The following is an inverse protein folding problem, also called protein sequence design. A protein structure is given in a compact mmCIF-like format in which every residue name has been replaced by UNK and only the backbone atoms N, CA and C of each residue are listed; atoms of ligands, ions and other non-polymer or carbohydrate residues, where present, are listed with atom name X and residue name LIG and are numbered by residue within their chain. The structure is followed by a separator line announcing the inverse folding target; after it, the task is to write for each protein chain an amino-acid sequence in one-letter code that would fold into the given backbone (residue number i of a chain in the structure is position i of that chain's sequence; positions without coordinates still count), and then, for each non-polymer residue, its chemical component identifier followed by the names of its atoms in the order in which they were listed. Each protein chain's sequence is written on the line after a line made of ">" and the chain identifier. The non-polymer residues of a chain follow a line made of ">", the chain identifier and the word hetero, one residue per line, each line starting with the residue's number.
data_IF_887300746224
#
_entry.id   IF_887300746224
#
_cell.length_a   1.000
_cell.length_b   1.000
_cell.length_c   1.000
_cell.angle_alpha   90.00
_cell.angle_beta   90.00
_cell.angle_gamma   90.00
#
_symmetry.space_group_name_H-M   'P 1'
#
loop_
_entity.id
_entity.type
_entity.pdbx_description
1 polymer ?
#
# COMPACT_ATOMS: atom_id res chain seq x y z
N UNK A 1 20.26 -12.37 -60.89
CA UNK A 1 21.62 -11.64 -61.64
C UNK A 1 21.12 -10.93 -62.73
N UNK A 2 21.87 -9.70 -62.69
CA UNK A 2 22.36 -9.30 -62.01
C UNK A 2 21.86 -7.50 -61.35
N UNK A 3 22.26 -6.56 -60.77
CA UNK A 3 23.17 -6.93 -59.55
C UNK A 3 22.71 -5.57 -58.67
N UNK A 4 23.59 -5.26 -57.30
CA UNK A 4 24.86 -5.82 -56.14
C UNK A 4 25.83 -4.52 -56.92
N UNK A 5 26.35 -4.23 -55.72
CA UNK A 5 27.49 -3.33 -55.69
C UNK A 5 26.75 -1.84 -54.65
N UNK A 6 26.45 -1.69 -53.38
CA UNK A 6 27.60 -1.07 -52.44
C UNK A 6 28.92 -0.75 -52.90
N UNK A 7 28.80 0.21 -51.95
CA UNK A 7 30.48 1.23 -51.90
C UNK A 7 30.36 1.49 -50.19
N UNK A 8 31.78 1.30 -49.64
CA UNK A 8 32.16 1.51 -48.40
C UNK A 8 33.57 2.56 -47.99
N UNK A 9 33.91 3.48 -47.98
CA UNK A 9 35.08 3.75 -47.12
C UNK A 9 34.95 5.17 -46.36
N UNK A 10 35.48 4.67 -45.00
CA UNK A 10 36.17 5.60 -44.45
C UNK A 10 36.99 5.53 -43.59
N UNK A 11 37.97 5.83 -42.43
CA UNK A 11 37.74 7.07 -42.49
C UNK A 11 39.25 8.55 -42.31
N UNK A 12 38.82 9.65 -41.88
CA UNK A 12 39.88 10.39 -41.61
C UNK A 12 40.26 10.59 -40.17
N UNK A 13 41.63 10.41 -40.01
CA UNK A 13 41.98 10.78 -38.56
C UNK A 13 43.45 11.75 -38.84
N UNK A 14 43.29 13.26 -38.87
CA UNK A 14 44.72 14.05 -38.22
C UNK A 14 44.13 14.71 -37.41
N UNK A 15 44.19 15.78 -36.33
CA UNK A 15 46.04 15.62 -36.15
C UNK A 15 46.60 16.84 -36.17
N UNK A 16 46.03 17.46 -34.63
CA UNK A 16 47.06 18.61 -34.14
C UNK A 16 47.07 18.55 -32.30
N UNK A 17 48.45 19.01 -32.23
CA UNK A 17 49.06 18.92 -30.69
C UNK A 17 49.53 20.16 -30.40
N UNK A 18 49.55 20.72 -29.11
CA UNK A 18 50.40 21.32 -28.53
C UNK A 18 50.84 22.55 -29.02
N UNK A 19 50.64 23.31 -27.82
CA UNK A 19 51.56 24.36 -27.08
C UNK A 19 50.90 24.82 -25.57
N UNK A 20 51.98 24.81 -24.51
CA UNK A 20 51.81 25.26 -23.25
C UNK A 20 52.34 26.63 -23.33
N UNK A 21 51.76 27.38 -22.19
CA UNK A 21 52.56 28.30 -22.08
C UNK A 21 52.16 28.97 -20.90
N UNK A 22 53.29 29.78 -19.87
CA UNK A 22 52.80 30.64 -18.69
C UNK A 22 51.65 31.45 -18.42
N UNK A 23 50.79 31.84 -17.39
CA UNK A 23 51.69 31.17 -15.50
C UNK A 23 51.91 32.49 -15.08
N UNK A 24 50.70 33.23 -14.16
CA UNK A 24 51.04 34.58 -13.70
C UNK A 24 50.42 34.05 -12.12
N UNK A 25 50.68 34.06 -11.47
CA UNK A 25 50.13 34.35 -9.64
C UNK A 25 49.96 35.69 -9.56
N UNK A 26 49.23 36.25 -8.38
CA UNK A 26 48.93 37.71 -8.12
C UNK A 26 48.19 37.39 -6.69
N UNK A 27 48.44 37.51 -5.42
CA UNK A 27 47.93 37.60 -4.01
C UNK A 27 47.47 38.65 -4.20
N UNK A 28 46.21 38.62 -2.96
CA UNK A 28 45.03 40.00 -2.52
C UNK A 28 44.74 39.82 -1.49
N UNK A 29 44.85 40.46 -0.47
CA UNK A 29 44.60 40.25 1.34
C UNK A 29 43.96 41.49 2.39
N UNK A 30 42.94 40.78 2.66
CA UNK A 30 42.28 41.71 3.83
C UNK A 30 41.23 42.79 3.60
N UNK A 31 40.42 43.17 4.41
CA UNK A 31 39.37 44.05 3.93
C UNK A 31 38.29 43.93 4.87
N UNK A 32 38.20 43.81 6.29
CA UNK A 32 36.92 44.09 6.97
C UNK A 32 37.34 44.71 8.38
N UNK A 33 37.03 46.67 8.50
CA UNK A 33 35.44 46.48 9.79
C UNK A 33 34.16 47.20 9.20
N UNK A 34 33.61 46.39 9.67
CA UNK A 34 31.72 46.86 9.58
C UNK A 34 31.25 47.71 10.41
N UNK A 35 30.27 47.96 10.52
CA UNK A 35 29.77 48.86 12.11
C UNK A 35 28.21 49.03 12.34
N UNK A 36 27.65 48.92 13.32
CA UNK A 36 26.63 49.48 13.74
C UNK A 36 25.48 49.65 13.81
N UNK A 37 24.10 48.12 13.97
CA UNK A 37 23.36 49.22 15.27
C UNK A 37 22.59 50.60 15.15
N UNK A 38 20.93 49.90 14.85
CA UNK A 38 20.24 51.20 15.38
C UNK A 38 18.76 50.74 15.71
N UNK A 39 18.21 51.13 17.27
CA UNK A 39 17.23 50.56 17.53
C UNK A 39 16.09 51.69 17.25
N UNK A 40 15.08 50.95 17.50
CA UNK A 40 13.80 51.65 16.56
C UNK A 40 12.35 51.68 17.58
N UNK A 41 12.27 52.06 18.62
CA UNK A 41 10.83 51.29 19.70
C UNK A 41 9.96 52.28 19.78
N UNK A 42 8.81 51.85 20.52
CA UNK A 42 7.61 52.70 21.10
C UNK A 42 7.06 53.68 20.39
N UNK A 43 5.61 54.01 20.15
CA UNK A 43 4.94 52.52 21.08
C UNK A 43 3.22 53.34 21.74
N UNK A 44 2.85 53.03 22.61
CA UNK A 44 0.92 53.24 22.72
C UNK A 44 0.32 52.99 22.05
N UNK A 45 -1.01 52.34 22.83
CA UNK A 45 -1.32 52.03 24.43
C UNK A 45 -2.62 51.76 23.78
N UNK A 46 -2.52 50.22 24.66
CA UNK A 46 -4.52 49.69 24.96
C UNK A 46 -5.38 50.43 26.02
N UNK A 47 -7.03 50.69 25.72
CA UNK A 47 -7.29 50.13 26.50
C UNK A 47 -8.36 49.04 26.44
N UNK A 48 -8.79 48.73 27.68
CA UNK A 48 -9.52 47.94 27.88
C UNK A 48 -10.94 47.97 28.57
N UNK A 49 -11.76 47.06 27.96
CA UNK A 49 -13.35 47.53 28.68
C UNK A 49 -14.48 46.83 28.68
N UNK A 50 -14.92 46.41 29.32
CA UNK A 50 -16.30 45.39 29.39
C UNK A 50 -17.42 46.27 29.66
N UNK A 51 -18.36 45.67 29.39
CA UNK A 51 -19.62 46.44 28.91
C UNK A 51 -20.96 45.44 28.61
N UNK A 52 -21.72 45.35 29.10
CA UNK A 52 -23.10 44.48 28.78
C UNK A 52 -24.42 45.30 28.96
N UNK A 53 -25.21 44.49 28.52
CA UNK A 53 -26.95 44.57 28.08
C UNK A 53 -27.13 46.39 27.53
N UNK A 54 -28.11 46.55 27.32
CA UNK A 54 -29.39 45.88 26.57
C UNK A 54 -30.74 47.13 25.86
N UNK A 55 -31.84 46.68 24.83
CA UNK A 55 -32.52 45.93 25.19
C UNK A 55 -33.45 45.81 24.07
N UNK A 56 -34.36 45.04 24.15
CA UNK A 56 -35.24 45.40 22.51
C UNK A 56 -36.54 44.34 23.11
N UNK A 57 -37.49 44.79 23.46
CA UNK A 57 -38.84 43.57 24.29
C UNK A 57 -39.80 42.87 22.88
N UNK A 58 -40.23 41.67 23.15
CA UNK A 58 -41.50 41.15 23.16
C UNK A 58 -41.10 39.83 22.85
N UNK A 59 -42.00 39.19 23.87
CA UNK A 59 -43.05 39.45 24.91
C UNK A 59 -44.36 38.34 25.22
N UNK A 60 -44.02 37.35 26.62
CA UNK A 60 -45.17 36.97 27.32
C UNK A 60 -45.09 35.76 26.80
N UNK A 61 -45.61 34.82 27.47
CA UNK A 61 -46.25 34.64 29.22
C UNK A 61 -45.63 33.23 29.90
N UNK A 62 -45.77 33.41 31.34
CA UNK A 62 -45.31 32.83 32.05
C UNK A 62 -46.52 31.74 32.65
N UNK A 63 -46.79 30.00 32.88
CA UNK A 63 -47.48 29.74 33.94
C UNK A 63 -45.81 28.57 34.60
N UNK A 64 -45.87 28.52 35.58
CA UNK A 64 -45.41 27.30 36.53
C UNK A 64 -46.18 26.59 37.00
N UNK A 65 -45.92 25.46 37.27
CA UNK A 65 -46.44 24.65 38.46
C UNK A 65 -45.18 23.06 39.09
N UNK A 66 -44.97 23.56 40.38
CA UNK A 66 -44.47 22.72 41.17
C UNK A 66 -44.74 21.21 41.17
N UNK A 67 -43.84 20.08 41.23
CA UNK A 67 -44.15 19.01 41.25
C UNK A 67 -44.46 18.28 42.57
N UNK A 68 -45.22 17.11 42.95
CA UNK A 68 -44.67 16.08 44.44
C UNK A 68 -44.58 14.82 44.18
N UNK A 69 -44.10 13.90 44.96
CA UNK A 69 -43.32 13.08 45.26
C UNK A 69 -44.31 11.85 45.27
N UNK A 70 -43.95 10.69 44.83
CA UNK A 70 -44.71 8.89 44.96
C UNK A 70 -43.26 7.82 44.42
N UNK A 71 -43.31 6.59 45.72
CA UNK A 71 -42.63 5.90 45.45
C UNK A 71 -43.35 4.61 44.73
N UNK A 72 -42.39 3.51 44.31
CA UNK A 72 -42.56 3.27 42.87
C UNK A 72 -41.37 2.11 42.46
N UNK A 73 -41.46 1.31 43.31
CA UNK A 73 -40.84 -0.08 43.64
C UNK A 73 -40.03 -0.69 42.16
N UNK A 74 -38.87 -0.72 42.51
CA UNK A 74 -37.69 -0.87 41.23
C UNK A 74 -37.93 -2.65 40.99
N UNK A 75 -38.56 -2.70 39.91
CA UNK A 75 -38.55 -3.90 39.28
C UNK A 75 -37.09 -4.18 38.12
N UNK A 76 -36.71 -5.27 38.35
CA UNK A 76 -35.23 -6.02 37.02
C UNK A 76 -35.59 -5.91 36.10
N UNK A 77 -34.94 -5.55 34.97
CA UNK A 77 -35.06 -4.66 33.60
C UNK A 77 -35.14 -6.75 32.60
N UNK A 78 -36.57 -7.08 32.74
CA UNK A 78 -36.42 -8.13 31.89
C UNK A 78 -35.48 -8.19 30.98
N UNK A 79 -34.81 -9.10 30.62
CA UNK A 79 -33.54 -9.37 29.26
C UNK A 79 -34.45 -9.27 28.21
N UNK A 80 -33.86 -8.47 27.29
CA UNK A 80 -34.89 -8.70 26.08
C UNK A 80 -34.50 -9.95 25.08
N UNK A 81 -35.67 -10.57 24.63
CA UNK A 81 -35.65 -11.39 23.80
C UNK A 81 -34.61 -11.55 22.32
N UNK A 82 -34.70 -10.42 21.75
CA UNK A 82 -33.49 -10.52 20.08
C UNK A 82 -31.96 -10.40 20.84
N UNK A 83 -31.74 -10.07 22.29
CA UNK A 83 -30.22 -10.21 22.86
C UNK A 83 -30.57 -11.97 23.12
N UNK A 84 -31.51 -12.26 24.12
CA UNK A 84 -31.36 -13.63 24.31
C UNK A 84 -31.63 -14.27 22.85
N UNK A 85 -32.11 -14.38 21.89
CA UNK A 85 -31.92 -14.97 20.69
C UNK A 85 -30.11 -14.94 20.35
N UNK A 86 -30.23 -13.75 20.15
CA UNK A 86 -28.21 -13.41 19.56
C UNK A 86 -27.60 -14.33 20.53
N UNK A 87 -27.33 -14.13 21.65
CA UNK A 87 -26.66 -15.51 22.33
C UNK A 87 -27.19 -16.54 22.12
N UNK A 88 -28.30 -16.73 22.30
CA UNK A 88 -28.66 -18.62 21.80
C UNK A 88 -28.18 -18.99 20.55
N UNK A 89 -28.20 -17.72 19.36
CA UNK A 89 -27.40 -17.96 18.32
C UNK A 89 -25.91 -18.24 18.04
N UNK A 90 -25.41 -17.38 19.11
CA UNK A 90 -23.86 -17.56 19.34
C UNK A 90 -23.41 -18.41 19.70
N UNK A 91 -23.70 -18.85 20.90
CA UNK A 91 -23.51 -20.20 21.23
C UNK A 91 -23.40 -21.69 20.68
N UNK A 92 -25.10 -21.64 19.80
CA UNK A 92 -25.18 -22.91 19.05
C UNK A 92 -23.85 -23.19 17.81
N UNK A 93 -23.43 -21.58 17.60
CA UNK A 93 -22.86 -21.62 16.56
C UNK A 93 -21.21 -22.27 16.83
N UNK A 94 -20.75 -21.73 18.09
CA UNK A 94 -19.71 -22.23 18.87
C UNK A 94 -19.94 -23.49 19.14
N UNK A 95 -20.46 -24.12 19.69
CA UNK A 95 -21.10 -25.74 19.67
C UNK A 95 -20.64 -26.42 18.51
N UNK A 96 -21.59 -26.01 16.99
CA UNK A 96 -21.10 -26.48 15.95
C UNK A 96 -19.63 -26.60 15.36
N UNK A 97 -18.85 -25.62 15.78
CA UNK A 97 -17.72 -25.11 15.66
C UNK A 97 -16.70 -25.87 15.94
N UNK A 98 -16.68 -26.72 17.69
CA UNK A 98 -16.12 -27.94 18.42
C UNK A 98 -16.71 -28.97 17.63
N UNK A 99 -17.56 -29.25 17.10
CA UNK A 99 -18.06 -30.61 16.97
C UNK A 99 -17.37 -31.65 15.30
N UNK A 100 -17.13 -30.44 14.42
CA UNK A 100 -16.58 -30.25 13.11
C UNK A 100 -14.61 -30.69 13.64
N UNK A 101 -14.41 -30.16 14.99
CA UNK A 101 -12.93 -30.69 14.89
C UNK A 101 -12.99 -31.98 15.28
N UNK A 102 -13.68 -32.78 16.08
CA UNK A 102 -13.75 -34.08 16.49
C UNK A 102 -13.29 -35.50 15.75
N UNK A 103 -14.00 -35.14 14.35
CA UNK A 103 -14.11 -36.38 13.55
C UNK A 103 -13.35 -36.55 12.50
N UNK A 104 -12.18 -35.55 12.74
CA UNK A 104 -11.02 -35.61 11.34
C UNK A 104 -9.55 -36.57 11.67
N UNK A 105 -9.98 -37.15 13.16
CA UNK A 105 -8.66 -38.08 13.72
C UNK A 105 -8.78 -39.24 13.91
N UNK A 106 -10.00 -40.54 12.99
CA UNK A 106 -10.25 -41.78 13.76
C UNK A 106 -9.87 -42.79 12.27
N UNK A 107 -9.78 -41.90 11.33
CA UNK A 107 -9.77 -42.74 9.61
C UNK A 107 -8.19 -42.76 9.12
N UNK A 108 -7.34 -43.17 9.94
CA UNK A 108 -5.67 -43.46 8.60
C UNK A 108 -5.25 -44.45 9.87
N UNK A 109 -5.58 -45.78 9.20
CA UNK A 109 -5.32 -46.73 10.36
C UNK A 109 -5.31 -48.22 9.11
N UNK A 110 -4.77 -47.84 7.71
CA UNK A 110 -4.51 -48.99 6.79
C UNK A 110 -3.82 -48.32 5.57
N UNK A 111 -2.84 -48.80 4.61
CA UNK A 111 -2.42 -50.39 5.29
C UNK A 111 -0.77 -49.73 4.62
N UNK A 112 0.67 -51.32 5.48
CA UNK A 112 1.89 -51.33 4.54
C UNK A 112 1.87 -52.54 3.90
N UNK A 113 1.95 -52.64 2.85
CA UNK A 113 2.35 -53.65 1.80
C UNK A 113 3.89 -53.44 2.00
N UNK A 114 4.83 -54.53 2.20
CA UNK A 114 6.22 -54.88 1.32
C UNK A 114 6.41 -55.66 0.40
N UNK A 115 7.06 -55.30 -0.28
CA UNK A 115 7.46 -55.90 -1.89
C UNK A 115 9.38 -56.12 -1.41
N UNK A 116 9.64 -57.18 -1.75
CA UNK A 116 11.25 -57.70 -1.67
C UNK A 116 11.68 -57.91 -3.15
N UNK A 117 13.21 -56.83 -3.15
CA UNK A 117 13.89 -57.47 -4.58
C UNK A 117 14.29 -58.56 -4.77
N UNK A 118 14.29 -58.79 -6.22
CA UNK A 118 15.08 -59.71 -6.91
C UNK A 118 15.89 -59.54 -8.28
N UNK A 119 16.60 -60.01 -8.90
CA UNK A 119 17.90 -59.19 -9.54
C UNK A 119 18.21 -60.08 -10.96
N UNK A 120 19.16 -59.78 -11.52
CA UNK A 120 19.46 -60.34 -13.14
C UNK A 120 18.87 -60.39 -14.13
N UNK A 121 19.52 -59.93 -14.94
CA UNK A 121 20.56 -58.61 -15.30
C UNK A 121 20.58 -58.43 -16.99
N UNK A 122 21.84 -57.73 -17.31
CA UNK A 122 22.05 -57.19 -18.62
C UNK A 122 21.54 -57.00 -20.12
N UNK A 123 21.52 -55.73 -19.99
CA UNK A 123 22.04 -54.97 -21.41
C UNK A 123 22.38 -53.77 -21.73
N UNK A 124 23.29 -53.34 -22.64
CA UNK A 124 24.02 -52.02 -23.12
C UNK A 124 23.20 -51.53 -24.26
N UNK A 125 22.62 -50.56 -23.88
CA UNK A 125 22.11 -49.66 -25.34
C UNK A 125 22.77 -47.81 -24.83
N UNK A 126 22.89 -47.10 -25.57
CA UNK A 126 22.84 -45.58 -25.65
C UNK A 126 21.30 -44.81 -25.92
N UNK A 127 21.22 -43.59 -25.87
CA UNK A 127 20.89 -42.49 -25.97
C UNK A 127 20.56 -41.25 -24.76
N UNK A 128 20.48 -40.01 -25.24
CA UNK A 128 20.33 -39.10 -24.39
C UNK A 128 19.34 -38.52 -24.88
N UNK A 129 18.08 -38.22 -23.90
CA UNK A 129 16.98 -37.70 -24.56
C UNK A 129 16.42 -36.93 -23.43
N UNK A 130 16.44 -35.62 -23.01
CA UNK A 130 16.00 -34.91 -22.10
C UNK A 130 14.77 -34.46 -22.09
N UNK A 131 12.71 -35.02 -21.34
CA UNK A 131 12.04 -35.22 -21.27
C UNK A 131 11.65 -33.87 -20.33
N UNK A 132 11.17 -32.71 -21.04
CA UNK A 132 10.96 -32.20 -19.50
C UNK A 132 9.49 -32.22 -18.93
N UNK A 133 9.49 -32.11 -18.04
CA UNK A 133 8.62 -32.32 -16.51
C UNK A 133 7.80 -30.77 -16.50
N UNK A 134 6.15 -30.85 -15.83
CA UNK A 134 6.07 -29.52 -16.23
C UNK A 134 6.79 -28.69 -14.61
N UNK A 135 6.89 -27.48 -14.93
CA UNK A 135 6.82 -26.47 -13.35
C UNK A 135 5.40 -26.60 -12.50
N UNK A 136 5.26 -26.74 -11.83
CA UNK A 136 4.22 -26.49 -11.18
C UNK A 136 4.33 -25.10 -10.36
N UNK A 137 3.70 -23.52 -10.51
CA UNK A 137 4.44 -23.05 -10.22
C UNK A 137 3.13 -22.39 -9.26
N UNK A 138 3.01 -23.39 -8.07
CA UNK A 138 1.68 -22.74 -6.95
C UNK A 138 2.99 -22.48 -5.88
N UNK A 139 3.68 -21.02 -5.79
CA UNK A 139 4.30 -20.29 -4.90
C UNK A 139 3.50 -20.15 -3.60
N UNK A 140 1.89 -19.91 -3.55
CA UNK A 140 1.07 -19.46 -2.66
C UNK A 140 0.78 -19.83 -1.33
N UNK A 141 1.69 -19.54 -0.47
CA UNK A 141 0.98 -20.01 1.12
C UNK A 141 -0.16 -19.60 1.25
N UNK A 142 -1.18 -20.10 1.36
CA UNK A 142 -2.53 -19.46 1.85
C UNK A 142 -2.86 -18.98 2.99
N UNK A 143 -2.76 -17.95 3.04
CA UNK A 143 -3.13 -16.43 4.16
C UNK A 143 -4.43 -16.77 4.29
N UNK A 144 -5.28 -16.81 5.12
CA UNK A 144 -7.01 -17.01 4.88
C UNK A 144 -7.30 -15.42 5.89
N UNK A 145 -8.26 -14.83 5.26
CA UNK A 145 -9.32 -13.72 5.61
C UNK A 145 -10.31 -13.83 5.99
N UNK A 146 -10.42 -13.92 7.67
CA UNK A 146 -11.95 -13.89 8.14
C UNK A 146 -12.81 -13.09 7.23
N UNK A 147 -13.92 -13.39 7.00
CA UNK A 147 -14.65 -11.85 7.31
C UNK A 147 -15.14 -11.05 7.83
N UNK A 148 -14.22 -11.07 9.21
CA UNK A 148 -14.21 -9.80 9.71
C UNK A 148 -12.80 -9.05 9.73
N UNK A 149 -12.12 -9.17 8.52
CA UNK A 149 -10.82 -8.27 8.19
C UNK A 149 -9.91 -8.77 9.09
N UNK A 150 -9.67 -9.86 9.93
CA UNK A 150 -8.50 -10.59 11.20
C UNK A 150 -7.68 -11.61 10.19
N UNK A 151 -6.81 -11.25 10.26
CA UNK A 151 -6.08 -12.91 9.67
C UNK A 151 -4.70 -13.28 10.67
N UNK A 152 -5.40 -15.04 11.33
CA UNK A 152 -4.50 -15.31 11.86
C UNK A 152 -3.62 -16.28 11.15
N UNK A 153 -1.57 -15.92 11.37
CA UNK A 153 -0.95 -16.16 10.60
C UNK A 153 -0.57 -17.59 11.66
N UNK A 154 -0.51 -19.01 11.33
CA UNK A 154 -0.02 -20.04 11.48
C UNK A 154 1.04 -20.67 11.06
N UNK A 155 1.87 -20.10 11.59
CA UNK A 155 3.27 -20.17 10.76
C UNK A 155 4.22 -21.35 10.80
N UNK A 156 3.74 -22.06 9.94
CA UNK A 156 5.07 -23.57 10.09
C UNK A 156 6.56 -23.31 9.91
N UNK A 157 7.26 -23.72 11.17
CA UNK A 157 8.88 -23.25 10.64
C UNK A 157 9.43 -23.94 9.47
N UNK A 158 9.82 -23.03 8.55
CA UNK A 158 10.78 -23.78 7.87
C UNK A 158 10.63 -23.13 6.75
N UNK A 159 9.91 -22.33 5.87
CA UNK A 159 9.46 -21.61 4.49
C UNK A 159 10.15 -20.29 4.52
N UNK A 160 11.49 -19.83 4.24
CA UNK A 160 11.78 -18.63 3.70
C UNK A 160 10.80 -17.79 2.98
N UNK A 161 10.43 -16.91 3.07
CA UNK A 161 9.25 -16.50 2.45
C UNK A 161 9.34 -15.32 1.37
N UNK A 162 9.26 -16.36 0.07
CA UNK A 162 9.33 -15.43 -1.37
C UNK A 162 8.12 -15.06 -1.87
N UNK A 163 7.62 -14.56 -0.87
CA UNK A 163 6.20 -13.32 -1.53
C UNK A 163 6.44 -12.86 -2.81
N UNK A 164 5.36 -13.30 -3.63
CA UNK A 164 5.80 -13.15 -5.02
C UNK A 164 5.42 -11.42 -5.14
N UNK A 165 6.36 -10.87 -6.26
CA UNK A 165 6.39 -9.55 -6.62
C UNK A 165 4.99 -9.02 -7.10
N UNK A 166 4.17 -8.15 -6.70
CA UNK A 166 2.53 -7.95 -6.91
C UNK A 166 3.11 -6.96 -8.14
N UNK A 167 1.79 -6.64 -8.99
CA UNK A 167 2.00 -5.50 -9.83
C UNK A 167 2.37 -5.86 -10.82
N UNK A 168 3.70 -6.50 -11.58
CA UNK A 168 4.41 -6.93 -12.77
C UNK A 168 3.58 -7.30 -13.59
N UNK A 169 2.72 -7.71 -13.56
CA UNK A 169 2.02 -8.34 -14.55
C UNK A 169 0.67 -7.76 -15.22
N UNK A 170 0.13 -7.48 -15.97
CA UNK A 170 -1.60 -7.10 -16.84
C UNK A 170 -2.31 -8.39 -16.35
N UNK A 171 -2.31 -9.54 -16.55
CA UNK A 171 -2.61 -10.87 -16.19
C UNK A 171 -2.16 -11.96 -14.85
N UNK A 172 -2.66 -12.43 -14.17
CA UNK A 172 -2.36 -13.30 -13.64
C UNK A 172 -3.65 -13.68 -12.85
N UNK A 173 -3.45 -15.28 -12.38
CA UNK A 173 -4.14 -16.07 -12.10
C UNK A 173 -5.70 -16.19 -13.08
N UNK A 174 -5.46 -16.12 -14.19
CA UNK A 174 -6.84 -15.85 -15.58
C UNK A 174 -7.44 -14.39 -15.51
N UNK A 175 -6.60 -13.51 -14.38
CA UNK A 175 -7.53 -11.90 -14.55
C UNK A 175 -6.48 -10.97 -15.32
N UNK A 176 -7.26 -10.07 -15.75
CA UNK A 176 -6.48 -9.44 -16.82
C UNK A 176 -6.79 -7.71 -16.43
N UNK A 177 -6.32 -7.03 -16.17
CA UNK A 177 -6.34 -5.39 -16.23
C UNK A 177 -6.61 -4.89 -17.27
N UNK A 178 -7.48 -4.32 -17.82
CA UNK A 178 -7.95 -3.94 -19.06
C UNK A 178 -8.68 -2.45 -19.19
N UNK A 179 -7.15 -1.42 -19.03
CA UNK A 179 -7.53 0.13 -19.50
C UNK A 179 -8.66 0.54 -20.69
N UNK A 180 -9.10 1.09 -20.36
CA UNK A 180 -10.04 2.23 -21.72
C UNK A 180 -8.77 2.79 -22.45
N UNK A 181 -8.07 3.47 -22.12
CA UNK A 181 -6.78 4.01 -22.61
C UNK A 181 -5.61 3.77 -21.39
N UNK A 182 -4.49 3.88 -22.95
CA UNK A 182 -3.28 4.23 -22.02
C UNK A 182 -2.26 5.36 -21.80
N UNK A 183 -2.81 6.27 -22.51
CA UNK A 183 -2.06 7.37 -22.94
C UNK A 183 -3.11 8.68 -22.45
N UNK A 184 -2.69 9.99 -21.58
CA UNK A 184 -3.07 10.17 -20.46
C UNK A 184 -2.32 11.65 -21.12
N UNK A 185 -2.77 12.97 -20.33
CA UNK A 185 -2.64 14.37 -20.24
C UNK A 185 -2.38 14.50 -18.94
N UNK A 186 -1.22 15.18 -19.03
CA UNK A 186 -0.86 16.26 -17.28
C UNK A 186 -2.27 17.29 -17.25
N UNK A 187 -2.35 17.34 -15.78
CA UNK A 187 -3.98 18.14 -15.49
C UNK A 187 -4.01 18.20 -14.08
N UNK A 188 -4.74 18.66 -13.34
CA UNK A 188 -5.40 18.71 -11.27
C UNK A 188 -6.30 16.81 -11.66
N UNK A 189 -7.16 17.03 -12.42
CA UNK A 189 -7.83 15.87 -12.90
C UNK A 189 -8.38 16.04 -13.84
N UNK A 190 -8.49 14.47 -14.34
CA UNK A 190 -9.23 13.62 -15.82
C UNK A 190 -9.37 12.20 -15.28
N UNK A 191 -10.93 11.68 -15.69
CA UNK A 191 -11.13 10.37 -15.25
C UNK A 191 -10.43 9.54 -15.71
N UNK A 192 -10.30 7.82 -15.36
CA UNK A 192 -9.76 7.01 -15.43
C UNK A 192 -10.81 5.89 -15.16
N UNK A 193 -10.52 4.82 -16.49
CA UNK A 193 -11.55 3.26 -16.25
C UNK A 193 -11.20 2.59 -17.17
N UNK A 194 -11.33 1.25 -16.35
CA UNK A 194 -10.66 0.05 -16.16
C UNK A 194 -11.66 -1.04 -15.98
N UNK A 195 -11.39 -2.12 -16.59
CA UNK A 195 -12.40 -3.71 -16.12
C UNK A 195 -11.32 -4.69 -15.43
N UNK A 196 -11.46 -5.10 -14.34
CA UNK A 196 -10.50 -6.94 -14.57
C UNK A 196 -11.96 -7.35 -15.37
N UNK A 197 -11.16 -8.28 -16.47
CA UNK A 197 -11.90 -9.69 -16.93
C UNK A 197 -11.77 -10.75 -16.64
N UNK A 198 -11.75 -11.80 -16.86
CA UNK A 198 -11.24 -13.09 -16.53
C UNK A 198 -11.35 -14.30 -18.05
N UNK A 199 -10.84 -15.46 -17.86
CA UNK A 199 -10.95 -16.22 -19.17
C UNK A 199 -11.54 -15.58 -20.58
N UNK A 200 -11.64 -15.42 -21.59
CA UNK A 200 -12.78 -14.94 -22.62
C UNK A 200 -13.33 -14.04 -22.66
N UNK A 201 -12.82 -12.88 -21.94
CA UNK A 201 -12.35 -10.84 -21.63
C UNK A 201 -14.28 -10.63 -20.57
N UNK A 202 -15.02 -11.84 -20.39
CA UNK A 202 -15.55 -11.79 -19.21
C UNK A 202 -15.75 -10.72 -18.24
N UNK A 203 -16.36 -9.89 -17.87
CA UNK A 203 -16.11 -9.00 -16.75
C UNK A 203 -16.15 -9.51 -14.99
N UNK A 204 -15.29 -9.09 -14.13
CA UNK A 204 -15.39 -9.66 -13.14
C UNK A 204 -16.17 -8.73 -12.60
N UNK A 205 -16.81 -8.88 -11.22
CA UNK A 205 -17.93 -7.93 -11.19
C UNK A 205 -18.44 -8.40 -9.60
N UNK A 206 -17.72 -9.23 -9.23
CA UNK A 206 -17.68 -9.78 -7.49
C UNK A 206 -16.29 -9.75 -6.86
N UNK A 207 -16.07 -8.76 -5.39
CA UNK A 207 -14.84 -8.68 -4.78
C UNK A 207 -15.38 -9.17 -3.73
N UNK A 208 -14.17 -9.60 -2.64
CA UNK A 208 -14.54 -9.54 -1.27
C UNK A 208 -14.11 -7.93 -0.92
N UNK A 209 -14.10 -7.17 0.29
CA UNK A 209 -13.81 -5.86 0.94
C UNK A 209 -12.80 -6.16 2.39
N UNK A 210 -11.97 -5.66 1.25
CA UNK A 210 -10.64 -5.43 2.05
C UNK A 210 -10.29 -4.05 2.96
N UNK A 211 -9.81 -3.57 3.32
CA UNK A 211 -9.28 -2.66 3.94
C UNK A 211 -11.03 -1.57 3.69
N UNK A 212 -12.23 -1.41 4.36
CA UNK A 212 -13.31 -0.59 3.47
C UNK A 212 -13.69 -0.97 1.86
N UNK A 213 -12.88 -1.16 1.32
CA UNK A 213 -12.92 -1.63 -0.25
C UNK A 213 -12.59 -2.69 -0.90
N UNK A 214 -13.81 -2.83 -2.27
CA UNK A 214 -13.68 -3.82 -3.04
C UNK A 214 -12.45 -3.75 -3.86
N UNK A 215 -11.11 -2.80 -4.06
CA UNK A 215 -10.63 -2.48 -5.02
C UNK A 215 -9.26 -1.34 -4.46
N UNK A 216 -8.22 -1.53 -4.24
CA UNK A 216 -7.08 -0.73 -4.19
C UNK A 216 -6.43 -0.10 -5.80
N UNK A 217 -6.28 1.19 -5.76
CA UNK A 217 -5.60 1.81 -6.81
C UNK A 217 -4.37 2.52 -6.77
N UNK A 218 -3.18 1.43 -6.96
CA UNK A 218 -2.07 2.95 -6.68
C UNK A 218 -1.54 3.10 -8.45
N UNK A 219 -1.04 4.43 -8.30
CA UNK A 219 -0.66 4.92 -9.29
C UNK A 219 0.74 5.82 -9.00
N UNK A 220 2.02 5.53 -9.79
CA UNK A 220 3.01 6.39 -9.29
C UNK A 220 3.58 6.19 -10.54
N UNK A 221 4.79 7.33 -10.58
CA UNK A 221 5.81 6.93 -11.52
C UNK A 221 6.32 6.34 -11.48
N UNK A 222 7.43 5.64 -12.96
CA UNK A 222 7.97 4.77 -12.83
C UNK A 222 9.66 5.25 -12.39
N UNK A 223 10.30 6.63 -11.65
CA UNK A 223 10.64 7.11 -10.81
C UNK A 223 10.34 7.16 -9.92
N UNK A 224 9.31 6.43 -9.33
CA UNK A 224 8.97 6.36 -7.43
C UNK A 224 8.40 8.02 -6.80
N UNK A 225 7.99 8.63 -7.66
CA UNK A 225 7.55 10.02 -7.43
C UNK A 225 6.02 10.48 -8.20
N UNK A 226 5.13 11.10 -7.82
CA UNK A 226 3.89 11.11 -8.30
C UNK A 226 2.70 10.28 -7.76
N UNK A 227 2.87 9.78 -6.43
CA UNK A 227 2.44 8.86 -5.90
C UNK A 227 1.11 8.97 -5.62
N UNK A 228 -0.20 8.48 -6.03
CA UNK A 228 -1.80 8.25 -5.29
C UNK A 228 -1.81 7.08 -5.02
N UNK A 229 -2.47 6.96 -3.63
CA UNK A 229 -3.86 5.86 -3.26
C UNK A 229 -4.95 6.17 -3.45
N UNK A 230 -5.36 5.54 -4.29
CA UNK A 230 -6.86 5.74 -4.86
C UNK A 230 -8.09 4.72 -4.53
N UNK A 231 -9.44 4.84 -4.59
CA UNK A 231 -10.53 3.34 -4.60
C UNK A 231 -11.40 3.71 -5.45
N UNK A 232 -11.00 3.25 -6.47
CA UNK A 232 -12.47 3.43 -7.59
C UNK A 232 -13.35 2.88 -7.44
N UNK A 233 -14.39 3.72 -7.98
CA UNK A 233 -16.25 3.15 -8.12
C UNK A 233 -16.35 1.73 -9.02
N UNK A 234 -17.09 1.15 -9.27
CA UNK A 234 -17.35 0.13 -9.99
C UNK A 234 -19.18 0.26 -10.25
N UNK A 235 -19.36 -0.03 -11.94
CA UNK A 235 -20.27 0.40 -12.11
C UNK A 235 -21.01 -1.30 -12.17
N UNK A 236 -22.23 -1.68 -12.20
CA UNK A 236 -22.45 -2.92 -12.39
C UNK A 236 -22.28 -3.93 -13.86
N UNK A 237 -21.86 -2.93 -14.93
CA UNK A 237 -21.02 -3.80 -15.61
C UNK A 237 -19.53 -4.15 -15.47
N UNK A 238 -18.70 -3.79 -14.70
CA UNK A 238 -17.65 -4.17 -14.12
C UNK A 238 -16.47 -2.79 -14.04
N UNK A 239 -17.17 -1.86 -15.05
CA UNK A 239 -16.46 -0.89 -15.24
C UNK A 239 -15.81 0.19 -14.21
N UNK A 240 -14.27 -0.15 -13.26
CA UNK A 240 -14.14 1.00 -12.71
C UNK A 240 -13.80 2.09 -12.57
N UNK A 241 -14.26 3.19 -12.33
CA UNK A 241 -13.86 4.52 -12.27
C UNK A 241 -13.06 4.98 -11.41
N UNK A 242 -12.40 6.31 -11.83
CA UNK A 242 -11.48 7.19 -10.80
C UNK A 242 -10.82 8.21 -11.34
N UNK A 243 -10.70 9.78 -10.39
CA UNK A 243 -9.96 10.28 -11.25
C UNK A 243 -8.44 10.54 -10.97
N UNK A 244 -7.94 11.16 -11.64
CA UNK A 244 -6.41 10.58 -11.54
C UNK A 244 -6.01 12.40 -11.67
N UNK A 245 -5.22 12.54 -10.77
CA UNK A 245 -4.76 14.11 -10.60
C UNK A 245 -2.70 14.09 -11.32
N UNK A 246 -2.61 14.40 -12.40
CA UNK A 246 -1.43 14.11 -13.37
C UNK A 246 -0.20 15.45 -13.32
N UNK A 247 0.71 15.72 -12.23
CA UNK A 247 0.71 17.34 -12.19
C UNK A 247 1.99 16.77 -13.07
N UNK A 248 2.56 16.09 -13.46
CA UNK A 248 3.71 15.62 -14.41
C UNK A 248 3.72 15.03 -15.51
N UNK A 249 4.30 15.33 -16.86
CA UNK A 249 4.24 13.96 -17.57
C UNK A 249 5.62 12.59 -17.03
N UNK A 250 5.16 11.49 -18.09
CA UNK A 250 6.07 10.34 -17.61
C UNK A 250 5.43 9.51 -17.98
N UNK A 251 6.52 8.35 -18.04
CA UNK A 251 5.87 6.65 -17.66
C UNK A 251 5.47 6.16 -16.04
N UNK A 252 3.83 6.19 -16.29
CA UNK A 252 3.66 5.54 -14.51
C UNK A 252 3.19 4.21 -14.73
N UNK A 253 3.30 3.58 -13.32
CA UNK A 253 2.61 2.19 -13.04
C UNK A 253 1.20 2.73 -12.65
N UNK A 254 0.12 1.74 -12.96
CA UNK A 254 -1.23 1.63 -12.65
C UNK A 254 -1.12 0.49 -12.09
N UNK A 255 -1.95 0.40 -10.64
CA UNK A 255 -1.36 -1.19 -10.22
C UNK A 255 -3.02 -1.63 -9.31
N UNK A 256 -3.40 -2.05 -9.55
CA UNK A 256 -4.77 -3.10 -8.91
C UNK A 256 -4.98 -4.12 -8.13
N UNK A 257 -4.97 -3.96 -6.95
CA UNK A 257 -4.84 -4.72 -5.60
C UNK A 257 -6.58 -5.48 -4.92
N UNK A 258 -6.60 -6.31 -5.72
CA UNK A 258 -7.98 -6.96 -5.01
C UNK A 258 -8.03 -8.16 -4.76
N UNK A 259 -9.40 -8.88 -4.39
CA UNK A 259 -9.29 -10.05 -3.84
C UNK A 259 -10.78 -10.24 -4.75
N UNK A 260 -10.73 -10.54 -6.01
CA UNK A 260 -11.92 -11.68 -7.07
C UNK A 260 -12.67 -12.69 -6.43
N UNK A 261 -13.80 -12.92 -6.45
CA UNK A 261 -14.56 -13.85 -5.72
C UNK A 261 -15.31 -14.82 -7.03
N UNK A 262 -13.62 -15.45 -7.67
CA UNK A 262 -14.42 -16.44 -8.96
C UNK A 262 -14.63 -18.15 -8.60
N UNK A 263 -16.45 -18.21 -8.89
CA UNK A 263 -16.70 -19.87 -8.69
C UNK A 263 -16.67 -19.87 -6.68
N UNK A 264 -17.08 -18.52 -6.30
CA UNK A 264 -16.85 -18.52 -5.07
C UNK A 264 -16.26 -18.65 -4.28
N UNK A 265 -14.76 -18.90 -4.51
CA UNK A 265 -13.12 -18.77 -4.04
C UNK A 265 -13.04 -17.19 -3.84
N UNK A 266 -12.37 -16.67 -2.71
CA UNK A 266 -11.69 -15.28 -3.17
C UNK A 266 -10.47 -15.92 -3.49
N UNK A 267 -9.74 -14.89 -4.38
CA UNK A 267 -8.60 -15.17 -5.14
C UNK A 267 -7.92 -13.90 -5.09
N UNK A 268 -7.06 -13.79 -4.02
CA UNK A 268 -6.13 -11.88 -3.84
C UNK A 268 -4.97 -12.20 -5.04
N UNK A 269 -5.38 -11.04 -6.28
CA UNK A 269 -4.78 -10.75 -6.91
C UNK A 269 -4.14 -9.22 -7.24
N UNK A 270 -2.66 -8.92 -7.23
CA UNK A 270 -2.44 -7.34 -7.63
C UNK A 270 -1.92 -7.55 -9.52
N UNK A 271 -2.91 -6.81 -9.62
CA UNK A 271 -2.11 -6.64 -11.38
C UNK A 271 -1.47 -5.61 -11.73
N UNK A 272 -1.22 -5.23 -12.70
CA UNK A 272 -0.64 -3.75 -13.08
C UNK A 272 0.03 -3.57 -14.60
N UNK A 273 -0.34 -2.16 -15.27
CA UNK A 273 -0.33 -2.08 -16.53
C UNK A 273 0.14 -0.52 -16.30
N UNK A 274 1.39 -0.30 -17.40
CA UNK A 274 2.17 1.08 -17.94
C UNK A 274 1.17 1.69 -18.49
N UNK A 275 1.39 3.06 -17.91
CA UNK A 275 0.38 4.06 -18.50
C UNK A 275 1.27 5.35 -19.06
N UNK A 276 1.04 6.31 -20.10
CA UNK A 276 2.08 7.10 -20.38
C UNK A 276 1.30 8.63 -20.20
N UNK A 277 1.83 9.19 -19.53
CA UNK A 277 1.50 10.67 -19.89
C UNK A 277 2.28 11.31 -20.57
N UNK A 278 1.31 12.47 -21.61
CA UNK A 278 2.52 12.96 -22.21
C UNK A 278 3.27 14.46 -22.04
N UNK A 279 4.19 14.57 -22.42
CA UNK A 279 5.24 15.72 -22.22
C UNK A 279 6.47 15.43 -22.32
N UNK A 280 7.27 16.73 -21.57
CA UNK A 280 8.50 16.37 -21.44
C UNK A 280 9.23 15.71 -20.33
N UNK A 281 9.34 14.60 -20.15
CA UNK A 281 9.83 13.34 -19.05
C UNK A 281 10.91 13.57 -18.60
N UNK A 282 11.43 14.36 -17.36
CA UNK A 282 12.62 13.81 -16.54
C UNK A 282 12.41 13.08 -15.15
N UNK A 283 13.02 12.19 -15.50
CA UNK A 283 13.33 11.36 -14.19
C UNK A 283 13.71 12.37 -13.24
N UNK A 284 13.42 12.12 -11.84
CA UNK A 284 14.00 12.38 -10.69
C UNK A 284 14.51 11.22 -9.74
N UNK A 285 15.75 11.47 -9.15
CA UNK A 285 16.44 10.18 -8.67
C UNK A 285 15.65 9.97 -7.24
N UNK A 286 15.86 9.35 -6.29
CA UNK A 286 15.00 9.00 -5.74
C UNK A 286 16.09 9.14 -4.27
N UNK A 287 15.41 10.51 -3.26
CA UNK A 287 16.23 10.18 -1.86
C UNK A 287 17.09 9.62 -1.40
N UNK A 288 17.92 10.65 -0.91
CA UNK A 288 18.78 9.26 0.22
C UNK A 288 17.94 8.38 1.17
N UNK A 289 18.11 7.23 1.46
CA UNK A 289 17.59 6.64 2.71
C UNK A 289 17.40 7.70 4.17
N UNK A 290 16.32 7.34 4.14
CA UNK A 290 15.83 7.93 6.15
C UNK A 290 14.66 7.25 6.25
N UNK A 291 14.94 7.19 7.86
CA UNK A 291 13.93 7.12 8.92
C UNK A 291 12.92 7.59 9.50
N UNK A 292 13.22 9.04 8.96
CA UNK A 292 12.26 9.85 9.66
C UNK A 292 12.13 11.09 8.07
N UNK A 293 10.83 11.27 8.29
CA UNK A 293 10.78 12.41 6.69
C UNK A 293 9.08 13.11 7.41
N UNK A 294 8.79 14.10 6.84
CA UNK A 294 7.99 14.90 7.20
C UNK A 294 6.66 15.56 5.96
N UNK A 295 5.41 15.89 6.50
CA UNK A 295 4.69 16.11 5.47
C UNK A 295 3.38 17.16 5.83
N UNK A 296 2.85 17.72 5.89
CA UNK A 296 1.81 18.87 6.41
C UNK A 296 1.93 19.02 7.68
N UNK A 297 3.12 19.23 7.90
CA UNK A 297 3.50 20.06 9.75
C UNK A 297 3.77 18.64 10.52
N UNK A 298 3.57 16.67 9.82
CA UNK A 298 3.90 15.92 10.64
C UNK A 298 4.68 15.86 10.26
N UNK A 299 5.99 14.82 11.73
CA UNK A 299 7.06 14.15 11.34
C UNK A 299 6.21 13.08 11.38
N UNK A 300 7.04 12.11 10.73
CA UNK A 300 6.69 10.87 10.89
C UNK A 300 8.33 9.48 10.76
N UNK A 301 8.04 8.63 11.59
CA UNK A 301 9.35 7.66 11.74
C UNK A 301 9.09 6.57 11.61
N UNK A 302 9.76 5.82 10.83
CA UNK A 302 9.60 3.97 11.39
C UNK A 302 11.06 3.85 12.15
N UNK A 303 10.47 2.40 12.65
CA UNK A 303 11.72 1.77 13.65
C UNK A 303 11.35 0.80 12.86
N UNK A 304 12.62 -0.37 13.16
CA UNK A 304 12.62 -1.95 12.13
C UNK A 304 13.65 -1.83 10.99
N UNK A 305 14.11 -3.07 10.35
CA UNK A 305 14.70 -3.22 9.42
C UNK A 305 14.36 -4.80 8.62
N UNK A 306 13.40 -3.90 7.62
CA UNK A 306 12.91 -5.23 6.01
C UNK A 306 13.97 -5.77 5.75
N UNK A 307 13.70 -7.02 5.23
CA UNK A 307 14.46 -8.42 4.89
C UNK A 307 14.27 -9.01 4.27
N UNK A 308 14.94 -9.74 3.56
CA UNK A 308 14.16 -10.94 1.71
C UNK A 308 14.15 -12.13 2.51
N UNK A 309 14.28 -12.62 3.35
CA UNK A 309 14.43 -13.92 4.36
C UNK A 309 13.30 -14.18 5.21
N UNK A 310 12.84 -13.10 5.98
CA UNK A 310 12.38 -13.21 7.00
C UNK A 310 11.23 -11.69 7.15
N UNK A 311 9.99 -12.47 7.31
CA UNK A 311 9.12 -11.13 7.97
C UNK A 311 9.33 -10.68 9.06
N UNK A 312 9.57 -9.17 9.21
CA UNK A 312 10.37 -8.29 9.83
C UNK A 312 9.00 -7.08 10.19
N UNK A 313 8.50 -6.71 11.80
CA UNK A 313 8.15 -5.85 12.28
C UNK A 313 8.77 -4.68 11.64
N UNK A 314 7.28 -3.96 10.94
CA UNK A 314 8.19 -2.09 11.13
C UNK A 314 6.75 -0.90 11.49
N UNK A 315 7.33 -0.49 12.38
CA UNK A 315 6.43 0.06 13.59
C UNK A 315 6.15 2.07 13.02
N UNK A 316 5.23 2.66 12.28
CA UNK A 316 5.24 3.66 12.13
C UNK A 316 4.86 4.31 13.24
N UNK A 317 5.70 5.55 13.61
CA UNK A 317 5.56 6.86 15.15
C UNK A 317 5.08 7.33 14.12
N UNK A 318 3.98 8.94 14.26
CA UNK A 318 3.91 9.82 13.39
C UNK A 318 3.39 11.09 14.98
N UNK A 319 4.16 11.96 14.51
CA UNK A 319 4.39 13.48 15.39
C UNK A 319 3.93 14.27 15.23
N UNK A 320 2.91 15.25 16.10
CA UNK A 320 2.31 16.22 15.37
C UNK A 320 2.62 17.49 15.52
N UNK A 321 2.43 18.59 14.79
CA UNK A 321 3.46 20.10 14.72
C UNK A 321 3.51 20.18 15.85
N UNK A 322 2.89 20.14 17.39
CA UNK A 322 2.64 20.10 18.61
C UNK A 322 4.14 19.75 19.37
N UNK A 323 5.08 18.86 18.44
CA UNK A 323 5.85 17.73 19.09
C UNK A 323 5.46 16.59 19.83
N UNK A 324 4.20 16.28 19.91
CA UNK A 324 3.36 15.18 20.57
C UNK A 324 3.40 14.16 19.67
N UNK A 325 3.09 13.15 20.21
CA UNK A 325 2.30 11.91 19.62
C UNK A 325 0.92 12.41 18.68
N UNK A 326 0.73 12.18 17.42
CA UNK A 326 -0.51 12.73 16.83
C UNK A 326 -1.80 11.47 17.29
N UNK A 327 -3.00 11.48 17.80
CA UNK A 327 -4.16 10.90 18.03
C UNK A 327 -4.58 10.14 16.03
N UNK A 328 -4.10 9.23 15.53
CA UNK A 328 -4.63 8.89 14.77
C UNK A 328 -5.97 8.14 14.49
N UNK A 329 -6.85 8.07 13.21
CA UNK A 329 -8.02 7.84 13.25
C UNK A 329 -7.61 6.63 12.27
N UNK A 330 -8.85 5.87 12.78
CA UNK A 330 -9.37 4.52 11.01
C UNK A 330 -9.81 5.40 10.28
N UNK A 331 -8.74 5.42 8.93
CA UNK A 331 -9.68 5.22 7.41
C UNK A 331 -8.99 3.71 6.77
N UNK A 332 -10.26 3.32 6.08
CA UNK A 332 -9.99 2.33 5.61
C UNK A 332 -9.72 1.11 6.12
N UNK A 333 -10.64 0.67 7.22
CA UNK A 333 -10.47 -0.08 8.04
C UNK A 333 -9.02 -0.16 9.01
N UNK A 334 -8.35 0.58 9.08
CA UNK A 334 -6.90 0.79 9.28
C UNK A 334 -6.54 2.02 9.81
N UNK A 335 -5.20 1.93 11.04
CA UNK A 335 -4.90 3.35 11.45
C UNK A 335 -4.07 3.42 10.27
N UNK A 336 -3.21 3.10 9.44
CA UNK A 336 -2.89 3.71 8.19
C UNK A 336 -2.07 2.31 7.04
N UNK A 337 -2.12 3.19 5.85
CA UNK A 337 -1.86 1.54 5.02
C UNK A 337 0.16 2.18 4.46
N UNK A 338 0.36 0.80 4.39
CA UNK A 338 2.13 0.89 3.52
C UNK A 338 2.12 0.55 1.92
N UNK A 339 2.46 1.06 1.10
CA UNK A 339 2.29 0.88 -0.02
C UNK A 339 3.94 0.78 -0.19
N UNK A 340 4.81 -0.27 -0.62
CA UNK A 340 5.85 -0.73 -0.78
C UNK A 340 6.79 -0.86 -1.97
N UNK A 341 7.31 -0.38 -2.77
CA UNK A 341 7.60 0.08 -4.11
C UNK A 341 9.11 -0.11 -4.72
N UNK A 342 9.80 -1.51 -5.58
CA UNK A 342 10.77 -0.92 -5.58
C UNK A 342 11.26 -0.81 -6.83
N UNK A 343 12.63 0.03 -5.97
CA UNK A 343 13.09 1.26 -7.71
C UNK A 343 13.55 -0.18 -8.73
N UNK A 344 13.39 0.63 -9.50
CA UNK A 344 13.60 -0.27 -11.08
C UNK A 344 12.17 -0.53 -11.95
N UNK A 345 12.11 -1.92 -11.46
CA UNK A 345 10.57 -2.70 -11.54
C UNK A 345 9.07 -1.78 -11.15
N UNK A 346 9.32 -0.84 -10.07
CA UNK A 346 8.18 -0.84 -9.40
C UNK A 346 7.59 -2.20 -8.51
N UNK A 347 8.18 -3.13 -8.51
CA UNK A 347 7.44 -4.11 -7.62
C UNK A 347 6.71 -3.98 -6.40
N UNK A 348 5.57 -4.32 -6.36
CA UNK A 348 4.83 -3.97 -5.33
C UNK A 348 4.62 -5.04 -4.24
N UNK A 349 4.82 -4.78 -3.02
CA UNK A 349 4.79 -5.37 -1.93
C UNK A 349 3.62 -5.43 -0.72
N UNK A 350 2.31 -6.24 -1.23
CA UNK A 350 1.48 -5.58 -0.33
C UNK A 350 1.50 -6.23 1.25
N UNK A 351 0.94 -5.21 2.24
CA UNK A 351 1.14 -5.18 3.86
C UNK A 351 0.06 -5.02 4.29
N UNK A 352 -0.38 -5.23 4.92
CA UNK A 352 -1.29 -5.32 6.34
C UNK A 352 -0.45 -4.94 7.55
N UNK A 353 -1.41 -3.86 8.09
CA UNK A 353 -1.01 -3.17 9.31
C UNK A 353 -1.55 -4.07 10.64
N UNK A 354 -0.90 -4.07 11.38
CA UNK A 354 -1.64 -4.60 12.68
C UNK A 354 -3.30 -4.07 13.10
N UNK A 355 -4.29 -4.44 13.46
CA UNK A 355 -5.93 -4.28 13.84
C UNK A 355 -5.50 -2.38 14.94
N UNK A 356 -4.74 -2.39 15.21
CA UNK A 356 -4.63 -1.54 16.38
C UNK A 356 -3.33 -0.91 16.52
N UNK A 357 -3.03 0.48 16.60
CA UNK A 357 -1.68 0.48 17.42
C UNK A 357 -0.75 0.34 18.18
N UNK A 358 0.42 -0.03 18.37
CA UNK A 358 1.14 -0.55 19.59
C UNK A 358 1.83 0.35 20.18
N UNK A 359 1.95 0.93 21.23
CA UNK A 359 2.33 1.91 21.99
C UNK A 359 2.30 3.34 21.32
N UNK A 360 1.13 3.23 20.64
CA UNK A 360 0.85 4.46 19.67
C UNK A 360 1.56 4.45 18.38
N UNK A 361 2.11 3.66 17.58
CA UNK A 361 2.88 3.57 16.63
C UNK A 361 2.14 2.31 15.91
N UNK A 362 1.94 2.75 14.18
CA UNK A 362 1.01 2.13 13.55
C UNK A 362 2.14 0.56 12.96
N UNK A 363 1.59 -0.36 13.24
CA UNK A 363 2.77 -1.70 12.98
C UNK A 363 2.01 -2.30 11.72
N UNK A 364 3.44 -2.92 10.93
CA UNK A 364 3.24 -3.68 9.43
C UNK A 364 3.64 -4.60 9.99
N UNK A 365 3.99 -5.64 9.38
CA UNK A 365 4.69 -6.66 8.92
C UNK A 365 4.77 -7.25 7.36
N UNK A 366 6.15 -6.82 7.10
CA UNK A 366 7.06 -6.28 5.64
C UNK A 366 8.08 -7.56 5.65
N UNK A 367 7.95 -8.52 4.49
CA UNK A 367 8.79 -9.11 4.04
C UNK A 367 9.40 -8.67 2.57
N UNK A 368 10.61 -8.79 1.79
CA UNK A 368 11.25 -7.86 1.18
C UNK A 368 11.68 -8.79 0.06
N UNK A 369 10.63 -9.06 -1.29
CA UNK A 369 10.75 -9.90 -2.16
C UNK A 369 12.51 -9.69 -2.82
N UNK A 370 13.61 -9.26 -2.25
CA UNK A 370 14.59 -9.35 -2.52
C UNK A 370 15.64 -7.69 -2.45
N UNK A 371 17.31 -7.96 -2.45
CA UNK A 371 17.63 -6.59 -2.03
C UNK A 371 17.55 -5.24 -3.40
N UNK A 372 17.84 -3.94 -2.82
CA UNK A 372 17.75 -3.00 -3.40
C UNK A 372 17.04 -2.01 -2.36
N UNK A 373 17.00 -0.98 -3.41
CA UNK A 373 16.73 0.38 -2.94
C UNK A 373 14.89 0.45 -3.16
N UNK A 374 13.74 0.87 -2.22
CA UNK A 374 12.25 0.73 -2.04
C UNK A 374 12.05 2.24 -1.61
N UNK A 375 10.83 2.48 -2.55
CA UNK A 375 10.54 3.99 -1.76
C UNK A 375 8.96 3.16 -0.86
N UNK A 376 8.54 3.37 -0.18
CA UNK A 376 7.86 3.32 0.79
C UNK A 376 6.85 4.34 0.62
N UNK A 377 5.40 4.40 1.00
CA UNK A 377 4.35 5.90 0.78
C UNK A 377 3.68 5.30 2.07
N UNK A 378 3.36 5.95 2.88
CA UNK A 378 2.77 5.49 4.16
C UNK A 378 1.72 6.48 4.70
N UNK A 379 0.59 6.33 4.17
CA UNK A 379 -1.23 6.81 4.45
C UNK A 379 -1.49 6.57 5.68
N UNK A 380 -2.19 8.04 6.83
CA UNK A 380 -2.50 7.68 7.73
C UNK A 380 -3.66 9.08 7.77
N UNK A 381 -4.59 8.93 8.87
CA UNK A 381 -5.76 10.30 9.17
C UNK A 381 -5.56 10.82 10.96
N UNK A 382 -5.68 11.94 10.59
CA UNK A 382 -5.50 12.57 11.47
C UNK A 382 -6.67 14.13 11.17
N UNK A 383 -7.35 14.08 12.27
CA UNK A 383 -8.93 15.16 12.34
C UNK A 383 -9.67 15.23 11.23
N UNK A 384 -10.06 14.13 10.39
CA UNK A 384 -10.43 14.02 9.34
C UNK A 384 -9.88 13.68 7.93
N UNK A 385 -8.55 14.66 7.86
CA UNK A 385 -8.03 14.39 6.80
C UNK A 385 -6.67 13.31 6.34
N UNK A 386 -6.80 12.87 5.31
CA UNK A 386 -5.63 11.59 5.03
C UNK A 386 -4.39 12.45 4.69
N UNK A 387 -2.84 11.84 5.24
CA UNK A 387 -1.80 12.51 4.86
C UNK A 387 -0.80 11.50 4.42
N UNK A 388 -0.05 11.60 3.71
CA UNK A 388 1.12 10.56 2.61
C UNK A 388 2.19 11.18 3.31
N UNK A 389 3.38 10.14 3.86
CA UNK A 389 4.47 10.54 3.64
C UNK A 389 5.68 9.42 3.44
N UNK A 390 6.36 9.80 2.78
CA UNK A 390 7.25 8.76 1.44
C UNK A 390 8.46 8.95 2.01
N UNK A 391 9.31 7.42 1.90
CA UNK A 391 10.54 7.40 2.92
C UNK A 391 11.62 6.24 1.62
N UNK A 392 12.29 7.18 1.01
CA UNK A 392 13.70 5.80 0.29
C UNK A 392 14.14 4.57 1.46
N UNK A 393 13.92 3.85 1.73
CA UNK A 393 14.93 2.47 2.34
C UNK A 393 16.17 1.89 1.22
N UNK A 394 16.24 0.91 2.24
CA UNK A 394 17.80 -0.50 1.30
C UNK A 394 17.28 -1.55 2.44
N UNK A 395 17.34 -2.43 1.17
CA UNK A 395 16.99 -3.91 1.58
C UNK A 395 17.98 -4.33 1.48
N UNK A 396 19.03 -5.67 2.23
CA UNK A 396 19.71 -5.85 1.57
C UNK A 396 19.97 -7.10 1.38
#
# INVERSE_FOLDING_TARGET
>A
MPDEQADRQAPDRSGHSGREREGVQTDGRAGDPGSKLADGQAGGTVPEQDGELADAQAGGTVREQDGELADGQAGEPKPDQASFRLAASAAVLILVLFAGYGIGRLNTSAERVQATPAATSDAKAQSAAEAAAPHDDTGTVPHQHSTDGTVAQVAAPGAAAAGGVGGLAVTSAGLTLVPEGTSLKAGPSQPYRFRITGPGGAPITTYAVVHDKPLHFVLVRRDLTGFQHLHPTMAPDGTWSVDLALAAPGSYRAIADFTAVVGGRPTPVTLGVDLTVAGDYRPVALPAPVTRAAADGFVVSYAGTPQTTATQPLLMTVTGPDGKPATLEPYLGAFGHLVVLREGDVGYVHVHPEPQPVDGAVKFWLAAPGPGRYRMFFDFQVAGKVHTVAYTTIVR
#
